data_IF_215202776187
#
_entry.id   IF_215202776187
#
_cell.length_a   1.000
_cell.length_b   1.000
_cell.length_c   1.000
_cell.angle_alpha   90.00
_cell.angle_beta   90.00
_cell.angle_gamma   90.00
#
_symmetry.space_group_name_H-M   'P 1'
#
loop_
_entity.id
_entity.type
_entity.pdbx_description
1 polymer ?
#
# COMPACT_ATOMS: atom_id res chain seq x y z
N UNK A 1 -62.16 -11.43 15.66
CA UNK A 1 -62.35 -10.22 16.52
C UNK A 1 -60.91 -9.95 17.17
N UNK A 2 -59.95 -8.76 16.82
CA UNK A 2 -60.06 -7.49 16.50
C UNK A 2 -58.53 -7.22 15.81
N UNK A 3 -58.50 -6.95 15.04
CA UNK A 3 -56.76 -6.47 14.62
C UNK A 3 -56.09 -5.33 15.80
N UNK A 4 -55.01 -5.05 15.75
CA UNK A 4 -54.74 -4.56 16.28
C UNK A 4 -53.27 -4.17 15.09
N UNK A 5 -53.06 -3.16 14.62
CA UNK A 5 -51.65 -2.58 14.08
C UNK A 5 -50.91 -1.40 15.01
N UNK A 6 -49.54 -2.33 14.74
CA UNK A 6 -48.39 -1.26 15.52
C UNK A 6 -47.63 -0.92 14.37
N UNK A 7 -47.81 -0.42 13.68
CA UNK A 7 -46.69 0.30 12.74
C UNK A 7 -45.78 1.39 13.30
N UNK A 8 -44.52 0.50 13.39
CA UNK A 8 -43.19 1.50 14.14
C UNK A 8 -42.49 1.72 13.00
N UNK A 9 -42.64 3.36 12.94
CA UNK A 9 -41.53 4.45 12.16
C UNK A 9 -40.07 3.64 12.21
N UNK A 10 -39.50 3.72 11.66
CA UNK A 10 -37.85 3.95 11.85
C UNK A 10 -37.57 4.87 10.84
N UNK A 11 -37.24 5.87 11.25
CA UNK A 11 -35.94 6.97 11.12
C UNK A 11 -34.79 6.66 10.73
N UNK A 12 -35.17 7.05 9.47
CA UNK A 12 -33.53 7.45 8.70
C UNK A 12 -32.92 8.12 9.30
N UNK A 13 -32.21 7.78 10.09
CA UNK A 13 -30.69 8.73 9.84
C UNK A 13 -29.69 8.98 9.43
N UNK A 14 -29.59 9.61 8.51
CA UNK A 14 -28.00 9.55 7.71
C UNK A 14 -27.35 10.18 8.23
N UNK A 15 -26.15 9.90 7.83
CA UNK A 15 -25.07 10.54 8.61
C UNK A 15 -24.62 11.79 7.61
N UNK A 16 -24.52 12.89 8.22
CA UNK A 16 -23.91 14.30 7.93
C UNK A 16 -22.49 14.11 7.09
N UNK A 17 -22.40 14.43 5.89
CA UNK A 17 -21.60 14.72 4.90
C UNK A 17 -21.06 15.66 5.10
N UNK A 18 -19.74 15.87 6.14
CA UNK A 18 -18.98 16.91 6.05
C UNK A 18 -18.17 17.49 4.95
N UNK A 19 -18.67 18.22 4.20
CA UNK A 19 -17.66 19.00 3.59
C UNK A 19 -16.47 19.67 3.62
N UNK A 20 -15.45 19.19 3.62
CA UNK A 20 -14.20 20.21 3.95
C UNK A 20 -13.78 20.67 2.63
N UNK A 21 -14.23 22.00 2.34
CA UNK A 21 -13.90 23.29 1.58
C UNK A 21 -12.53 23.57 1.79
N UNK A 22 -11.41 22.87 1.05
CA UNK A 22 -10.56 23.56 0.74
C UNK A 22 -10.01 24.96 0.48
N UNK A 23 -9.73 26.34 1.14
CA UNK A 23 -9.35 27.11 0.63
C UNK A 23 -7.90 27.59 -0.01
N UNK A 24 -8.23 27.57 -1.35
CA UNK A 24 -6.94 28.11 -2.29
C UNK A 24 -6.32 29.17 -1.55
N UNK A 25 -5.66 29.59 -0.74
CA UNK A 25 -4.86 30.74 -0.72
C UNK A 25 -4.29 31.17 -1.55
N UNK A 26 -4.80 31.57 -2.41
CA UNK A 26 -3.49 32.91 -4.44
C UNK A 26 -2.91 34.00 -3.34
N UNK A 27 -1.85 33.89 -2.96
CA UNK A 27 -1.01 35.28 -2.62
C UNK A 27 0.70 34.58 -2.51
N UNK A 28 1.15 34.65 -3.76
CA UNK A 28 2.46 35.08 -3.83
C UNK A 28 2.77 35.39 -5.33
N UNK A 29 1.84 37.07 -5.98
CA UNK A 29 2.63 36.97 -7.16
C UNK A 29 4.00 38.33 -6.98
N UNK A 30 4.70 38.19 -7.21
CA UNK A 30 6.13 39.32 -7.18
C UNK A 30 7.17 39.45 -7.15
N UNK A 31 7.56 39.75 -7.99
CA UNK A 31 8.74 40.61 -8.28
C UNK A 31 10.16 40.01 -8.18
N UNK A 32 10.54 39.62 -9.31
CA UNK A 32 12.14 40.58 -9.64
C UNK A 32 12.57 40.42 -10.54
N UNK A 33 12.61 41.67 -11.16
CA UNK A 33 13.01 41.85 -12.65
C UNK A 33 14.27 42.48 -11.89
N UNK A 34 15.67 42.19 -12.90
CA UNK A 34 17.12 42.82 -13.13
C UNK A 34 18.19 42.33 -13.06
N UNK A 35 18.51 42.22 -13.75
CA UNK A 35 20.45 42.73 -13.97
C UNK A 35 20.95 41.90 -15.01
N UNK A 36 21.12 42.29 -15.93
CA UNK A 36 21.89 42.02 -17.25
C UNK A 36 23.31 42.63 -16.78
N UNK A 37 24.38 42.10 -16.15
CA UNK A 37 26.04 42.38 -16.67
C UNK A 37 26.73 41.88 -17.66
N UNK A 38 27.34 41.90 -18.42
CA UNK A 38 27.61 42.24 -19.66
C UNK A 38 29.20 41.99 -19.32
N UNK A 39 29.80 41.28 -19.21
CA UNK A 39 31.23 40.89 -18.78
C UNK A 39 32.37 40.03 -20.27
N UNK A 40 32.75 41.04 -21.26
CA UNK A 40 33.39 40.68 -22.45
C UNK A 40 34.75 40.33 -21.29
N UNK A 41 35.44 39.47 -21.97
CA UNK A 41 37.22 39.46 -22.08
C UNK A 41 37.99 38.27 -21.33
N UNK A 42 38.53 37.36 -21.98
CA UNK A 42 39.84 37.36 -21.97
C UNK A 42 39.75 35.72 -22.11
N UNK A 43 40.76 34.80 -22.60
CA UNK A 43 41.99 34.41 -22.76
C UNK A 43 41.74 33.09 -22.78
N UNK A 44 42.06 32.34 -23.82
CA UNK A 44 42.86 30.75 -23.97
C UNK A 44 44.19 30.71 -22.58
N UNK A 45 43.77 29.43 -22.06
CA UNK A 45 44.75 28.35 -21.05
C UNK A 45 44.41 27.78 -21.37
N UNK A 46 45.57 26.69 -22.45
CA UNK A 46 44.97 25.23 -22.90
C UNK A 46 45.65 24.62 -21.20
N UNK A 47 45.08 24.51 -20.49
CA UNK A 47 45.64 23.80 -18.49
C UNK A 47 44.62 22.03 -19.17
N UNK A 48 45.32 21.17 -19.50
CA UNK A 48 45.60 19.39 -19.59
C UNK A 48 44.74 19.21 -18.14
N UNK A 49 43.34 18.99 -18.36
CA UNK A 49 42.65 18.87 -17.01
C UNK A 49 42.91 17.03 -17.59
N UNK A 50 43.16 16.28 -16.07
CA UNK A 50 43.48 15.02 -15.93
C UNK A 50 42.24 14.43 -16.22
N UNK A 51 41.85 13.57 -16.92
CA UNK A 51 40.72 13.08 -16.75
C UNK A 51 39.97 12.45 -15.36
N UNK A 52 39.25 12.98 -15.08
CA UNK A 52 38.19 12.92 -13.96
C UNK A 52 38.10 11.54 -14.10
N UNK A 53 38.75 10.26 -13.16
CA UNK A 53 38.56 9.07 -12.94
C UNK A 53 36.82 9.20 -12.68
N UNK A 54 36.13 8.77 -13.62
CA UNK A 54 34.44 7.94 -13.59
C UNK A 54 34.62 6.93 -12.11
N UNK A 55 34.45 7.40 -10.95
CA UNK A 55 34.03 7.38 -9.99
C UNK A 55 32.30 6.14 -10.53
N UNK A 56 32.48 5.03 -11.07
CA UNK A 56 31.02 4.41 -11.23
C UNK A 56 30.89 4.44 -9.61
N UNK A 57 29.96 5.05 -9.39
CA UNK A 57 28.85 5.56 -7.94
C UNK A 57 28.03 3.60 -7.88
N UNK A 58 28.78 2.72 -7.88
CA UNK A 58 27.82 1.45 -7.83
C UNK A 58 26.64 1.95 -7.48
N UNK A 59 25.80 1.80 -7.55
CA UNK A 59 23.95 2.12 -8.05
C UNK A 59 23.76 0.69 -6.56
N UNK A 60 24.32 1.06 -5.59
CA UNK A 60 24.06 -0.02 -4.85
C UNK A 60 22.31 -0.65 -4.43
N UNK A 61 22.52 -1.74 -5.77
CA UNK A 61 21.51 -2.60 -6.08
C UNK A 61 20.24 -2.70 -4.99
N UNK A 62 19.40 -2.61 -4.79
CA UNK A 62 18.48 -2.81 -3.68
C UNK A 62 18.37 -4.71 -4.04
N UNK A 63 18.67 -5.30 -2.99
CA UNK A 63 18.81 -6.72 -3.30
C UNK A 63 17.55 -7.17 -3.67
N UNK A 64 17.66 -7.52 -4.09
CA UNK A 64 16.50 -8.27 -5.18
C UNK A 64 15.93 -9.71 -4.71
N UNK A 65 14.59 -10.01 -3.91
CA UNK A 65 14.52 -11.33 -3.15
C UNK A 65 14.82 -11.81 -4.09
N UNK A 66 15.56 -13.15 -3.42
CA UNK A 66 15.44 -14.26 -4.13
C UNK A 66 13.86 -15.65 -4.38
N UNK A 67 14.05 -16.47 -5.11
CA UNK A 67 12.63 -16.97 -5.46
C UNK A 67 12.30 -17.75 -4.18
N UNK A 68 12.80 -18.37 -3.26
CA UNK A 68 12.55 -19.20 -2.08
C UNK A 68 12.19 -17.74 -1.00
N UNK A 69 12.80 -16.77 -0.85
CA UNK A 69 12.70 -15.36 -0.15
C UNK A 69 11.62 -14.64 -0.29
N UNK A 70 11.06 -14.72 -1.70
CA UNK A 70 9.74 -13.82 -1.78
C UNK A 70 8.79 -14.87 -1.70
N UNK A 71 8.65 -15.96 -1.13
CA UNK A 71 7.00 -17.33 -1.16
C UNK A 71 7.29 -17.00 1.03
N UNK A 72 6.09 -17.00 1.17
CA UNK A 72 5.57 -17.40 2.31
C UNK A 72 4.35 -17.65 2.22
N UNK A 73 3.90 -18.02 3.81
CA UNK A 73 2.90 -18.54 3.94
C UNK A 73 1.89 -18.19 4.58
N UNK A 74 0.05 -18.18 4.70
CA UNK A 74 -1.04 -17.56 5.34
C UNK A 74 -1.54 -18.67 5.64
N UNK A 75 -1.58 -19.15 6.75
CA UNK A 75 -3.07 -19.97 7.49
C UNK A 75 -3.73 -19.86 8.32
N UNK A 76 -4.56 -19.71 8.06
CA UNK A 76 -6.28 -19.73 8.64
C UNK A 76 -7.06 -20.71 8.90
N UNK A 77 -7.17 -21.22 10.15
CA UNK A 77 -7.89 -22.34 10.58
C UNK A 77 -7.05 -23.29 10.12
N UNK A 78 -7.32 -24.65 9.78
CA UNK A 78 -6.10 -25.63 9.13
C UNK A 78 -6.08 -25.41 7.60
N UNK A 79 -6.23 -24.46 6.82
CA UNK A 79 -5.94 -24.03 5.67
C UNK A 79 -4.79 -23.14 5.25
N UNK A 80 -4.16 -23.78 4.40
CA UNK A 80 -2.96 -22.89 4.56
C UNK A 80 -2.68 -22.18 2.64
N UNK A 81 -2.29 -21.46 2.78
CA UNK A 81 -2.22 -20.40 1.30
C UNK A 81 -1.06 -19.94 1.08
N UNK A 82 -0.29 -20.64 -0.34
CA UNK A 82 1.06 -19.42 -0.72
C UNK A 82 0.70 -18.30 -1.00
N UNK A 83 2.09 -17.60 -0.35
CA UNK A 83 1.78 -15.97 -1.06
C UNK A 83 3.32 -16.12 -1.44
N UNK A 84 2.90 -15.19 -3.14
CA UNK A 84 3.77 -14.59 -3.63
C UNK A 84 4.67 -13.27 -3.45
N UNK A 85 5.25 -12.70 -2.48
CA UNK A 85 5.72 -11.08 -2.60
C UNK A 85 6.46 -10.85 -3.50
N UNK A 86 5.96 -9.32 -3.99
CA UNK A 86 6.39 -8.22 -5.01
C UNK A 86 7.77 -8.14 -4.57
N UNK A 87 8.68 -7.82 -5.14
CA UNK A 87 10.10 -7.47 -5.04
C UNK A 87 9.87 -5.87 -5.23
N UNK A 88 9.72 -5.37 -3.92
CA UNK A 88 9.64 -3.55 -3.10
C UNK A 88 10.14 -4.19 -1.62
N UNK A 89 10.49 -2.87 -1.00
CA UNK A 89 10.89 -2.36 0.27
C UNK A 89 10.00 -2.93 0.87
N UNK A 90 8.83 -2.32 0.87
CA UNK A 90 7.69 -2.68 1.87
C UNK A 90 7.32 -4.22 1.81
N UNK A 91 7.48 -4.75 0.92
CA UNK A 91 7.68 -6.39 1.06
C UNK A 91 8.45 -7.76 1.51
N UNK A 92 10.20 -6.75 1.18
CA UNK A 92 10.52 -7.44 2.03
C UNK A 92 10.76 -6.67 3.47
N UNK A 93 10.34 -5.49 4.15
CA UNK A 93 9.80 -4.95 5.27
C UNK A 93 9.20 -5.78 6.21
N UNK A 94 7.83 -6.06 5.63
CA UNK A 94 6.99 -7.38 5.71
C UNK A 94 7.24 -8.56 6.22
N UNK A 95 7.81 -9.17 5.29
CA UNK A 95 8.90 -10.54 5.25
C UNK A 95 9.85 -10.80 6.20
N UNK A 96 10.35 -8.93 6.96
CA UNK A 96 11.36 -9.19 8.06
C UNK A 96 10.80 -9.57 9.42
N UNK A 97 9.02 -9.07 9.48
CA UNK A 97 8.36 -8.95 10.52
C UNK A 97 7.59 -10.53 11.07
N UNK A 98 7.90 -11.56 10.02
CA UNK A 98 7.27 -12.75 10.04
C UNK A 98 8.34 -13.54 11.11
N UNK A 99 7.89 -14.71 11.86
CA UNK A 99 6.64 -14.92 11.40
C UNK A 99 5.63 -14.05 12.29
N UNK A 100 4.26 -13.53 12.14
CA UNK A 100 3.34 -12.78 12.52
C UNK A 100 2.11 -13.64 12.72
N UNK A 101 1.02 -13.61 13.62
CA UNK A 101 -0.02 -13.64 13.69
C UNK A 101 -1.33 -12.74 14.09
N UNK A 102 -2.15 -12.05 13.14
CA UNK A 102 -2.65 -11.13 13.79
C UNK A 102 -4.34 -11.48 13.37
N UNK A 103 -4.94 -10.83 14.49
CA UNK A 103 -6.58 -11.19 14.25
C UNK A 103 -7.45 -9.89 13.58
N UNK A 104 -7.82 -10.09 12.45
CA UNK A 104 -8.25 -9.38 11.10
C UNK A 104 -9.60 -9.58 11.11
N UNK A 105 -10.30 -8.00 11.25
CA UNK A 105 -11.45 -7.90 11.40
C UNK A 105 -12.01 -7.96 9.86
N UNK A 106 -13.06 -8.09 9.37
CA UNK A 106 -13.65 -7.98 8.01
C UNK A 106 -14.20 -6.47 7.61
N UNK A 107 -13.66 -6.15 6.36
CA UNK A 107 -14.69 -5.00 5.71
C UNK A 107 -14.89 -5.09 4.58
N UNK A 108 -16.30 -4.61 4.60
CA UNK A 108 -17.36 -4.72 3.31
C UNK A 108 -17.42 -5.70 2.80
N UNK A 109 -17.17 -6.99 3.50
CA UNK A 109 -17.50 -8.87 2.69
C UNK A 109 -16.12 -9.20 1.49
N UNK A 110 -15.60 -8.11 1.52
CA UNK A 110 -14.39 -8.60 0.68
C UNK A 110 -12.68 -8.26 0.99
N UNK A 111 -13.04 -7.80 1.98
CA UNK A 111 -11.51 -7.47 2.80
C UNK A 111 -11.08 -8.43 4.31
N UNK A 112 -10.04 -8.33 4.36
CA UNK A 112 -9.63 -8.74 5.95
C UNK A 112 -8.29 -7.34 6.06
N UNK A 113 -8.34 -7.38 7.35
CA UNK A 113 -7.39 -5.81 7.92
C UNK A 113 -6.96 -5.79 8.78
N UNK A 114 -5.90 -5.53 9.38
CA UNK A 114 -5.51 -5.89 10.58
C UNK A 114 -4.12 -4.79 10.79
N UNK A 115 -3.81 -3.94 11.53
CA UNK A 115 -2.66 -2.93 11.92
C UNK A 115 -1.21 -4.29 12.61
N UNK A 116 -0.07 -4.02 11.63
CA UNK A 116 1.33 -4.04 11.73
C UNK A 116 2.01 -4.01 12.81
N UNK A 117 2.62 -4.36 13.52
CA UNK A 117 3.31 -4.10 14.77
C UNK A 117 3.93 -3.30 14.31
N UNK A 118 5.03 -3.21 13.33
CA UNK A 118 5.55 -2.23 12.88
C UNK A 118 5.51 -1.43 11.13
N UNK A 119 5.50 -0.25 11.43
CA UNK A 119 4.88 0.13 9.58
C UNK A 119 6.31 0.24 8.72
N UNK A 120 5.48 -0.03 7.75
CA UNK A 120 6.41 -0.53 6.54
C UNK A 120 6.56 0.70 5.49
N UNK A 121 7.54 0.93 4.35
CA UNK A 121 7.79 1.74 3.45
C UNK A 121 7.06 1.81 2.64
N UNK A 122 5.97 2.70 2.21
CA UNK A 122 5.29 3.13 1.43
C UNK A 122 5.44 3.79 -0.28
N UNK A 123 4.98 3.09 -1.12
CA UNK A 123 4.91 3.23 -2.43
C UNK A 123 3.57 2.70 -2.92
N UNK A 124 2.40 3.74 -2.77
CA UNK A 124 1.62 3.51 -2.86
C UNK A 124 1.20 3.85 -4.30
N UNK A 125 0.15 3.41 -5.19
CA UNK A 125 -0.73 2.93 -6.54
C UNK A 125 -1.79 2.84 -6.39
N UNK A 126 -2.60 3.40 -7.01
CA UNK A 126 -3.90 3.07 -7.22
C UNK A 126 -3.89 2.01 -8.30
N UNK A 127 -4.54 0.73 -8.00
CA UNK A 127 -4.60 -0.40 -8.68
C UNK A 127 -5.97 -0.54 -9.18
N UNK A 128 -6.57 0.56 -9.88
CA UNK A 128 -7.55 -0.04 -10.11
C UNK A 128 -9.07 -0.62 -9.87
N UNK A 129 -8.38 -1.80 -9.78
CA UNK A 129 -9.01 -2.78 -10.04
C UNK A 129 -8.06 -4.09 -8.60
N UNK A 130 -8.94 -4.29 -7.73
CA UNK A 130 -8.40 -5.44 -6.70
C UNK A 130 -8.37 -6.58 -7.35
N UNK A 131 -7.83 -7.59 -7.08
CA UNK A 131 -8.32 -9.40 -7.27
C UNK A 131 -8.03 -10.27 -5.82
N UNK A 132 -9.21 -11.15 -6.37
CA UNK A 132 -8.87 -12.09 -5.66
C UNK A 132 -7.34 -12.57 -4.90
N UNK A 133 -7.50 -12.46 -4.03
CA UNK A 133 -5.79 -13.02 -3.18
C UNK A 133 -4.60 -11.89 -2.95
N UNK A 134 -5.41 -10.78 -3.59
CA UNK A 134 -4.19 -9.34 -3.54
C UNK A 134 -3.61 -9.26 -1.86
N UNK A 135 -2.36 -9.07 -1.63
CA UNK A 135 -2.17 -8.42 -0.14
C UNK A 135 -1.64 -7.52 -0.42
N UNK A 136 -2.04 -6.44 0.28
CA UNK A 136 -1.40 -4.94 -0.04
C UNK A 136 -1.48 -4.61 1.62
N UNK A 137 -0.66 -2.69 1.28
CA UNK A 137 -0.82 -2.04 2.95
C UNK A 137 -1.60 -1.15 2.78
N UNK A 138 -2.26 -0.46 3.13
CA UNK A 138 -3.06 0.43 2.77
C UNK A 138 -2.45 1.50 4.10
N UNK A 139 -1.90 2.71 3.59
CA UNK A 139 -0.88 3.49 4.19
C UNK A 139 0.27 3.29 4.83
N UNK A 140 0.32 3.03 6.37
CA UNK A 140 1.65 2.61 6.52
C UNK A 140 1.86 1.35 7.25
N UNK A 141 0.54 0.90 8.15
CA UNK A 141 0.38 -0.07 9.14
C UNK A 141 -0.53 -1.29 8.67
N UNK A 142 -1.37 -0.98 7.64
CA UNK A 142 -2.72 -1.48 7.63
C UNK A 142 -2.53 -2.29 6.71
N UNK A 143 -2.22 -3.86 6.95
CA UNK A 143 -2.14 -4.98 6.22
C UNK A 143 -3.50 -5.45 5.57
N UNK A 144 -3.47 -5.59 4.55
CA UNK A 144 -5.06 -5.75 3.60
C UNK A 144 -5.17 -7.33 2.91
N UNK A 145 -5.67 -8.02 3.03
CA UNK A 145 -5.99 -8.99 2.17
C UNK A 145 -7.32 -9.15 1.99
N UNK A 146 -7.13 -9.39 0.55
CA UNK A 146 -8.19 -9.45 -0.20
C UNK A 146 -9.39 -10.55 -0.56
N UNK A 147 -9.91 -10.91 -0.48
CA UNK A 147 -10.70 -11.94 -0.71
C UNK A 147 -11.81 -12.31 -1.85
N UNK A 148 -11.98 -11.23 -2.25
CA UNK A 148 -13.20 -10.94 -3.73
C UNK A 148 -12.26 -9.72 -4.67
N UNK A 149 -12.93 -9.61 -5.53
CA UNK A 149 -12.42 -8.51 -6.66
C UNK A 149 -13.31 -7.97 -6.99
N UNK A 150 -12.81 -6.50 -6.95
CA UNK A 150 -13.44 -5.38 -6.99
C UNK A 150 -13.15 -3.77 -7.62
N UNK A 151 -13.70 -3.11 -7.83
CA UNK A 151 -12.83 -1.78 -8.30
C UNK A 151 -12.75 -0.41 -7.66
N UNK A 152 -11.66 0.33 -7.15
CA UNK A 152 -10.98 0.85 -6.25
C UNK A 152 -10.53 1.76 -6.37
N UNK A 153 -10.83 3.08 -5.74
CA UNK A 153 -10.19 4.46 -5.86
C UNK A 153 -9.08 4.79 -5.37
N UNK A 154 -8.50 3.80 -4.04
CA UNK A 154 -7.93 4.28 -2.87
C UNK A 154 -6.16 3.53 -3.86
N UNK A 155 -5.77 4.29 -2.81
CA UNK A 155 -4.21 4.20 -3.47
C UNK A 155 -3.84 2.78 -2.22
N UNK A 156 -2.99 1.71 -2.67
CA UNK A 156 -2.15 0.49 -2.12
C UNK A 156 -0.70 0.72 -2.06
N UNK A 157 0.06 0.36 -1.50
CA UNK A 157 1.23 -0.20 -1.66
C UNK A 157 1.10 -1.86 -1.56
N UNK A 158 1.82 -2.46 -2.50
CA UNK A 158 1.16 -3.76 -2.93
C UNK A 158 2.64 -4.78 -2.15
N UNK A 159 2.33 -5.76 -1.64
CA UNK A 159 2.90 -6.41 -0.74
C UNK A 159 3.07 -8.37 -1.72
N UNK A 160 2.54 -8.15 -2.33
CA UNK A 160 2.53 -9.25 -2.91
C UNK A 160 0.74 -9.89 -3.21
N UNK A 161 0.65 -11.16 -3.54
CA UNK A 161 -0.46 -12.23 -3.88
C UNK A 161 -0.49 -13.58 -3.63
N UNK A 162 -1.90 -14.58 -3.29
CA UNK A 162 -1.79 -15.69 -3.21
C UNK A 162 -1.66 -16.08 -4.38
N UNK A 163 -0.92 -16.86 -4.11
CA UNK A 163 -0.94 -18.33 -5.60
C UNK A 163 -1.90 -18.88 -5.92
N UNK A 164 -2.62 -19.27 -5.00
CA UNK A 164 -4.04 -20.03 -5.54
C UNK A 164 -5.00 -19.50 -4.46
N UNK A 165 -5.85 -18.73 -5.27
CA UNK A 165 -6.68 -17.97 -3.71
C UNK A 165 -8.16 -18.95 -3.99
N UNK A 166 -8.31 -20.22 -4.40
CA UNK A 166 -9.44 -21.29 -4.45
C UNK A 166 -9.29 -21.50 -3.17
N UNK A 167 -11.55 -20.81 -2.88
CA UNK A 167 -11.44 -21.20 -1.25
C UNK A 167 -11.21 -20.32 -0.22
N UNK A 168 -10.48 -19.50 -0.54
CA UNK A 168 -9.96 -18.46 0.08
C UNK A 168 -11.27 -17.44 0.76
N UNK A 169 -11.94 -17.29 0.16
CA UNK A 169 -13.28 -15.71 0.57
C UNK A 169 -13.73 -17.20 1.69
N UNK A 170 -13.67 -18.62 2.02
CA UNK A 170 -14.94 -19.26 2.22
C UNK A 170 -13.62 -19.72 3.20
N UNK A 171 -12.59 -19.56 3.77
CA UNK A 171 -11.74 -19.88 4.76
C UNK A 171 -11.59 -18.61 5.48
N UNK A 172 -11.78 -16.84 4.91
CA UNK A 172 -11.42 -15.96 5.92
C UNK A 172 -12.85 -15.74 6.62
N UNK A 173 -14.01 -16.43 5.88
CA UNK A 173 -15.49 -15.38 6.25
C UNK A 173 -15.56 -14.27 6.57
N UNK A 174 -16.95 -13.86 6.42
CA UNK A 174 -17.53 -12.54 6.92
C UNK A 174 -16.61 -12.11 8.78
N UNK A 175 -16.30 -12.74 9.47
CA UNK A 175 -16.23 -12.14 10.75
C UNK A 175 -14.43 -12.06 10.67
N UNK A 176 -14.07 -11.86 11.95
CA UNK A 176 -13.09 -11.32 12.52
C UNK A 176 -12.49 -12.95 12.56
N UNK A 177 -11.21 -13.21 12.07
CA UNK A 177 -10.07 -14.72 12.15
C UNK A 177 -8.94 -13.95 12.68
N UNK A 178 -8.15 -15.13 12.93
CA UNK A 178 -7.04 -15.26 12.94
C UNK A 178 -6.26 -15.56 12.19
N UNK A 179 -5.37 -14.95 11.59
CA UNK A 179 -4.23 -15.41 10.29
C UNK A 179 -3.21 -15.56 10.86
N UNK A 180 -2.17 -16.53 10.52
CA UNK A 180 -1.07 -17.02 10.71
C UNK A 180 0.20 -16.39 9.23
N UNK A 181 0.77 -15.75 9.29
CA UNK A 181 1.78 -15.38 8.32
C UNK A 181 2.95 -15.88 9.14
N UNK A 182 3.68 -16.74 7.89
CA UNK A 182 5.06 -17.58 8.42
C UNK A 182 5.81 -17.51 7.07
N UNK A 183 7.27 -17.66 7.00
CA UNK A 183 8.16 -18.19 6.10
C UNK A 183 7.81 -19.70 6.47
N UNK A 184 8.51 -20.64 5.59
CA UNK A 184 8.49 -21.69 5.02
C UNK A 184 8.46 -22.42 6.77
#
# INVERSE_FOLDING_TARGET
MTLSSLCTRIGSQLPLVKHYRARLDLRCLGFILGLLVLCSGCEADQQTVPNPRTLAVAEAGVPSLNPEESRMWMTVGERRFAITLTNNAAARAFAAQLPLALNMADLNGNEKHAELPKALPVSASRPGTIRQGDLMLYGSSTLVVFYLAFDTSYAYTRLGRVDDPEGLAQALGQQAVRIHFSRK
#
